data_IF_057928305795
#
_entry.id   IF_057928305795
#
_cell.length_a   1.000
_cell.length_b   1.000
_cell.length_c   1.000
_cell.angle_alpha   90.00
_cell.angle_beta   90.00
_cell.angle_gamma   90.00
#
_symmetry.space_group_name_H-M   'P 1'
#
loop_
_entity.id
_entity.type
_entity.pdbx_description
1 polymer ?
#
# COMPACT_ATOMS: atom_id res chain seq x y z
N UNK A 1 -32.17 8.61 -30.34
CA UNK A 1 -31.21 8.05 -31.56
C UNK A 1 -29.90 8.06 -31.08
N UNK A 2 -28.94 7.22 -30.73
CA UNK A 2 -28.05 6.63 -30.26
C UNK A 2 -27.31 7.29 -31.62
N UNK A 3 -26.84 8.12 -31.80
CA UNK A 3 -25.61 8.14 -33.37
C UNK A 3 -24.81 7.28 -33.04
N UNK A 4 -24.61 6.54 -33.98
CA UNK A 4 -23.29 5.28 -34.04
C UNK A 4 -21.80 5.91 -34.14
N UNK A 5 -21.43 6.06 -33.16
CA UNK A 5 -20.01 6.61 -33.10
C UNK A 5 -19.06 5.60 -34.60
N UNK A 6 -18.42 6.36 -35.59
CA UNK A 6 -17.77 5.46 -36.32
C UNK A 6 -16.83 5.26 -35.78
N UNK A 7 -16.63 3.76 -36.87
CA UNK A 7 -15.48 3.02 -35.92
C UNK A 7 -14.19 3.56 -35.99
N UNK A 8 -13.28 2.85 -34.62
CA UNK A 8 -11.90 3.52 -34.83
C UNK A 8 -11.00 3.41 -35.66
N UNK A 9 -10.58 4.45 -36.60
CA UNK A 9 -9.27 4.38 -37.56
C UNK A 9 -8.14 2.99 -37.03
N UNK A 10 -7.99 1.78 -38.19
CA UNK A 10 -7.10 0.98 -38.26
C UNK A 10 -5.96 1.25 -38.03
N UNK A 11 -4.60 0.97 -37.85
CA UNK A 11 -3.35 1.53 -37.70
C UNK A 11 -2.85 1.55 -39.18
N UNK A 12 -3.35 1.20 -40.21
CA UNK A 12 -3.06 0.73 -41.64
C UNK A 12 -3.95 1.71 -42.20
N UNK A 13 -5.06 1.88 -41.89
CA UNK A 13 -6.18 3.05 -42.60
C UNK A 13 -5.05 4.55 -41.86
N UNK A 14 -4.46 4.79 -40.90
CA UNK A 14 -3.63 6.30 -40.48
C UNK A 14 -2.18 6.09 -41.40
N UNK A 15 -1.69 4.67 -41.00
CA UNK A 15 -0.84 5.22 -41.94
C UNK A 15 -0.64 5.59 -43.28
N UNK A 16 -1.77 5.03 -44.40
CA UNK A 16 -2.18 5.90 -45.61
C UNK A 16 -2.43 6.84 -45.68
N UNK A 17 -3.02 7.26 -44.82
CA UNK A 17 -3.53 9.13 -44.65
C UNK A 17 -2.44 9.57 -44.27
N UNK A 18 -1.13 9.42 -43.26
CA UNK A 18 -0.20 10.07 -43.28
C UNK A 18 0.77 10.07 -44.51
N UNK A 19 0.90 8.94 -45.26
CA UNK A 19 1.77 9.07 -46.56
C UNK A 19 0.68 9.45 -47.23
N UNK A 20 -0.42 9.74 -47.74
CA UNK A 20 -1.07 10.83 -48.72
C UNK A 20 -0.75 12.27 -47.86
N UNK A 21 -0.56 12.59 -46.64
CA UNK A 21 -0.31 13.91 -46.52
C UNK A 21 1.51 14.05 -46.60
N UNK A 22 2.02 13.41 -46.01
CA UNK A 22 3.60 13.79 -46.59
C UNK A 22 3.92 13.93 -47.69
N UNK A 23 3.06 12.86 -48.70
CA UNK A 23 3.19 12.48 -50.45
C UNK A 23 2.55 14.30 -51.04
N UNK A 24 1.46 15.11 -50.13
CA UNK A 24 0.70 16.44 -50.69
C UNK A 24 2.54 17.62 -50.88
N UNK A 25 1.78 18.36 -51.55
CA UNK A 25 2.75 19.45 -51.64
C UNK A 25 3.19 19.93 -50.21
N UNK A 26 4.60 20.45 -49.83
CA UNK A 26 4.38 21.37 -48.86
C UNK A 26 4.15 22.73 -48.82
N UNK A 27 2.98 22.60 -47.38
CA UNK A 27 2.66 23.98 -47.61
C UNK A 27 3.48 25.05 -47.25
N UNK A 28 3.10 26.58 -46.32
CA UNK A 28 1.53 27.12 -46.28
C UNK A 28 1.07 26.71 -47.77
N UNK A 29 -0.24 25.99 -47.30
CA UNK A 29 -1.21 26.86 -48.55
C UNK A 29 -1.96 27.70 -48.52
N UNK A 30 -2.27 28.92 -49.62
CA UNK A 30 -2.68 29.65 -49.29
C UNK A 30 -3.99 29.91 -50.53
N UNK A 31 -5.29 30.63 -50.25
CA UNK A 31 -6.29 31.05 -51.51
C UNK A 31 -6.55 32.11 -51.67
N UNK A 32 -6.25 32.33 -53.30
CA UNK A 32 -6.04 33.56 -54.00
C UNK A 32 -7.47 33.63 -54.82
N UNK A 33 -7.95 34.98 -55.05
CA UNK A 33 -9.73 34.95 -55.42
C UNK A 33 -9.12 36.18 -56.71
N UNK A 34 -9.66 35.65 -57.61
CA UNK A 34 -9.36 36.31 -59.28
C UNK A 34 -10.53 36.84 -59.92
N UNK A 35 -10.89 38.22 -60.54
CA UNK A 35 -11.54 38.47 -60.73
C UNK A 35 -13.26 38.22 -60.53
N UNK A 36 -12.88 39.08 -58.84
CA UNK A 36 -14.45 39.06 -58.27
C UNK A 36 -15.40 38.36 -58.16
N UNK A 37 -14.68 36.70 -57.59
CA UNK A 37 -15.38 35.24 -57.61
C UNK A 37 -15.47 34.59 -58.56
N UNK A 38 -15.10 35.00 -59.81
CA UNK A 38 -15.16 33.70 -61.19
C UNK A 38 -13.93 33.03 -60.66
N UNK A 39 -12.96 32.94 -60.00
CA UNK A 39 -11.94 31.92 -59.67
C UNK A 39 -11.66 32.18 -58.55
N UNK A 40 -11.44 30.53 -57.72
CA UNK A 40 -10.67 30.55 -56.93
C UNK A 40 -9.18 29.62 -56.91
N UNK A 41 -8.04 30.06 -56.74
CA UNK A 41 -6.65 29.51 -56.58
C UNK A 41 -5.93 29.21 -55.27
N UNK A 42 -6.23 27.64 -54.94
CA UNK A 42 -5.25 27.02 -53.51
C UNK A 42 -3.80 27.00 -54.40
N UNK A 43 -2.98 27.66 -54.11
CA UNK A 43 -1.76 27.78 -54.13
C UNK A 43 -0.38 27.49 -53.06
N UNK A 44 0.80 26.99 -53.09
CA UNK A 44 1.81 26.65 -52.24
C UNK A 44 2.58 28.31 -51.84
N UNK A 45 2.65 28.28 -50.82
CA UNK A 45 3.86 29.42 -50.81
C UNK A 45 3.00 31.13 -51.66
N UNK A 46 1.99 31.57 -51.38
CA UNK A 46 1.27 32.42 -51.93
C UNK A 46 1.41 34.17 -51.04
N UNK A 47 1.59 34.82 -52.05
CA UNK A 47 2.23 35.71 -52.20
C UNK A 47 1.40 37.00 -53.02
N UNK A 48 0.98 37.91 -52.41
CA UNK A 48 0.07 38.66 -53.12
C UNK A 48 0.77 40.06 -53.63
N UNK A 49 0.42 40.32 -54.60
CA UNK A 49 1.85 41.02 -55.19
C UNK A 49 1.14 42.41 -55.64
N UNK A 50 -0.12 42.43 -55.66
CA UNK A 50 -0.76 44.19 -56.09
C UNK A 50 -1.75 44.14 -57.43
N UNK A 51 -1.15 43.56 -58.27
CA UNK A 51 -1.37 43.29 -59.56
C UNK A 51 -2.16 41.59 -59.93
N UNK A 52 -2.03 41.04 -58.64
CA UNK A 52 -2.39 39.43 -58.58
C UNK A 52 -1.21 38.81 -57.51
N UNK A 53 -0.97 37.62 -57.58
CA UNK A 53 -0.30 36.78 -56.40
C UNK A 53 1.00 36.45 -57.40
N UNK A 54 1.78 36.23 -56.89
CA UNK A 54 2.76 34.98 -56.61
C UNK A 54 2.91 33.62 -56.31
N UNK A 55 3.62 32.80 -56.43
CA UNK A 55 3.06 31.10 -55.73
C UNK A 55 4.26 30.35 -56.15
N UNK A 56 4.78 29.75 -55.72
CA UNK A 56 5.32 28.43 -56.19
C UNK A 56 4.96 27.45 -56.77
N UNK A 57 3.86 27.11 -56.50
CA UNK A 57 2.89 25.67 -57.49
C UNK A 57 1.63 26.54 -57.22
N UNK A 58 0.83 25.89 -58.48
CA UNK A 58 -1.16 25.81 -57.84
C UNK A 58 -1.13 24.72 -57.38
N UNK A 59 -2.02 24.37 -56.41
CA UNK A 59 -2.55 23.11 -56.02
C UNK A 59 -4.01 22.65 -56.19
N UNK A 60 -4.82 23.25 -56.40
CA UNK A 60 -6.16 23.73 -56.91
C UNK A 60 -6.57 24.84 -57.62
N UNK A 61 -7.49 24.54 -58.30
CA UNK A 61 -8.28 25.58 -58.87
C UNK A 61 -9.78 25.01 -59.14
N UNK A 62 -10.23 26.42 -58.84
CA UNK A 62 -12.03 25.88 -58.76
C UNK A 62 -12.33 26.98 -59.66
N UNK A 63 -12.82 26.64 -61.06
CA UNK A 63 -13.27 27.41 -62.09
C UNK A 63 -14.60 27.01 -62.94
N UNK A 64 -15.82 27.34 -61.82
CA UNK A 64 -16.76 27.49 -62.73
C UNK A 64 -17.16 28.78 -62.14
N UNK A 65 -17.74 29.97 -63.32
CA UNK A 65 -18.67 30.64 -63.20
C UNK A 65 -19.72 29.85 -62.62
N UNK A 66 -20.34 30.26 -61.52
CA UNK A 66 -21.80 29.60 -61.17
C UNK A 66 -22.72 30.17 -62.79
N UNK A 67 -23.80 29.02 -63.03
CA UNK A 67 -24.65 29.43 -63.89
C UNK A 67 -24.99 30.74 -63.70
N UNK A 68 -25.95 30.86 -62.59
CA UNK A 68 -26.82 32.20 -61.49
C UNK A 68 -26.70 32.24 -60.48
N UNK A 69 -25.80 33.26 -59.58
CA UNK A 69 -25.78 32.97 -58.33
C UNK A 69 -27.10 33.08 -58.33
N UNK A 70 -28.13 33.83 -58.63
CA UNK A 70 -29.65 33.79 -57.77
C UNK A 70 -30.09 32.46 -57.06
N UNK A 71 -30.53 32.48 -56.02
CA UNK A 71 -31.20 31.58 -55.27
C UNK A 71 -32.21 31.87 -55.56
N UNK A 72 -32.95 32.31 -56.64
CA UNK A 72 -33.93 32.24 -57.40
C UNK A 72 -34.35 31.17 -58.45
N UNK A 73 -33.22 31.79 -59.16
CA UNK A 73 -32.37 30.50 -60.43
C UNK A 73 -33.38 29.11 -60.51
N UNK A 74 -33.96 28.49 -61.56
CA UNK A 74 -34.34 27.24 -60.64
C UNK A 74 -33.25 25.81 -60.61
N UNK A 75 -32.36 26.31 -61.48
CA UNK A 75 -30.71 25.40 -61.57
C UNK A 75 -30.04 25.78 -60.29
N UNK A 76 -30.13 26.70 -59.40
CA UNK A 76 -29.31 27.38 -58.21
C UNK A 76 -29.47 26.17 -57.08
N UNK A 77 -28.25 25.39 -56.73
CA UNK A 77 -28.18 24.51 -55.69
C UNK A 77 -27.42 25.27 -54.36
N UNK A 78 -27.32 24.95 -53.15
CA UNK A 78 -26.42 25.56 -51.87
C UNK A 78 -25.02 25.17 -52.06
N UNK A 79 -25.22 23.65 -52.67
CA UNK A 79 -23.93 23.57 -53.03
C UNK A 79 -22.93 24.29 -53.90
N UNK A 80 -23.46 24.94 -55.22
CA UNK A 80 -22.57 25.67 -56.14
C UNK A 80 -22.78 27.23 -55.48
N UNK A 81 -23.00 27.54 -54.01
CA UNK A 81 -23.19 28.84 -53.88
C UNK A 81 -21.89 29.13 -53.79
N UNK A 82 -21.22 30.23 -54.44
CA UNK A 82 -19.89 30.76 -53.96
C UNK A 82 -19.34 30.98 -52.34
N UNK A 83 -19.93 31.27 -52.00
CA UNK A 83 -19.52 31.07 -50.48
C UNK A 83 -18.69 29.74 -49.62
N UNK A 84 -19.96 28.86 -50.69
CA UNK A 84 -19.65 27.19 -49.85
C UNK A 84 -18.19 26.84 -51.10
N UNK A 85 -17.87 27.33 -52.12
CA UNK A 85 -16.53 27.11 -53.07
C UNK A 85 -15.60 28.38 -51.84
N UNK A 86 -15.90 29.00 -51.42
CA UNK A 86 -14.83 29.63 -50.94
C UNK A 86 -14.31 28.92 -49.40
N UNK A 87 -15.52 28.58 -48.82
CA UNK A 87 -15.21 27.68 -47.63
C UNK A 87 -14.61 26.77 -47.92
N UNK A 88 -14.93 25.57 -48.99
CA UNK A 88 -14.05 24.33 -49.34
C UNK A 88 -12.70 24.44 -49.50
N UNK A 89 -12.55 25.55 -50.50
CA UNK A 89 -10.99 26.08 -50.85
C UNK A 89 -10.05 26.20 -49.70
N UNK A 90 -10.95 27.13 -48.76
CA UNK A 90 -10.22 27.46 -47.22
C UNK A 90 -9.62 26.01 -46.54
N UNK A 91 -10.92 25.06 -46.27
CA UNK A 91 -11.07 23.60 -45.75
C UNK A 91 -9.49 23.18 -46.74
N UNK A 92 -9.67 22.66 -47.61
CA UNK A 92 -8.44 22.33 -48.74
C UNK A 92 -7.37 22.89 -48.48
N UNK A 93 -7.19 24.58 -48.23
CA UNK A 93 -5.80 25.14 -47.48
C UNK A 93 -5.25 24.24 -46.23
N UNK A 94 -6.45 24.28 -45.67
CA UNK A 94 -5.93 24.33 -44.13
C UNK A 94 -5.68 22.77 -43.96
N UNK A 95 -6.76 21.74 -44.54
CA UNK A 95 -6.57 20.09 -44.56
C UNK A 95 -4.63 19.99 -44.27
N UNK A 96 -3.96 20.54 -45.20
CA UNK A 96 -2.67 20.09 -45.21
C UNK A 96 -1.88 20.04 -44.00
N UNK A 97 -2.53 20.84 -43.28
CA UNK A 97 -1.34 21.13 -41.82
C UNK A 97 -2.30 20.37 -40.83
N UNK A 98 -3.49 20.53 -40.56
CA UNK A 98 -5.08 20.43 -39.60
C UNK A 98 -4.74 18.63 -39.45
N UNK A 99 -4.46 18.21 -40.54
CA UNK A 99 -4.62 16.70 -40.71
C UNK A 99 -3.57 15.86 -40.17
N UNK A 100 -2.08 16.66 -40.65
CA UNK A 100 -1.03 16.65 -39.65
C UNK A 100 -0.81 16.43 -38.50
N UNK A 101 -1.67 17.47 -38.44
CA UNK A 101 -1.79 18.24 -36.55
C UNK A 101 -2.41 17.11 -35.77
N UNK A 102 -3.50 16.67 -36.64
CA UNK A 102 -5.03 15.30 -35.95
C UNK A 102 -3.70 14.20 -36.02
N UNK A 103 -3.13 14.03 -36.79
CA UNK A 103 -2.78 12.08 -36.89
C UNK A 103 -1.02 12.65 -35.44
N UNK A 104 -0.78 13.57 -35.47
CA UNK A 104 0.30 13.47 -34.23
C UNK A 104 -0.60 13.33 -32.58
N UNK A 105 -1.85 14.41 -32.89
CA UNK A 105 -2.68 14.31 -31.67
C UNK A 105 -2.98 12.66 -31.31
N UNK A 106 -3.75 12.13 -32.74
CA UNK A 106 -4.47 10.67 -32.02
C UNK A 106 -3.08 9.76 -32.03
N UNK A 107 -1.74 9.88 -32.52
CA UNK A 107 -0.33 9.32 -32.12
C UNK A 107 -0.69 9.43 -30.21
N UNK A 108 -0.03 11.00 -29.82
CA UNK A 108 0.02 11.20 -28.61
C UNK A 108 -1.37 10.47 -27.76
N UNK A 109 -2.46 10.87 -27.97
CA UNK A 109 -3.37 9.88 -27.30
C UNK A 109 -3.16 8.33 -27.31
N UNK A 110 -2.93 7.97 -28.34
CA UNK A 110 -2.90 6.49 -28.54
C UNK A 110 -1.66 5.79 -27.44
N UNK A 111 -0.58 6.74 -27.70
CA UNK A 111 0.53 6.11 -26.57
C UNK A 111 0.29 6.81 -25.19
N UNK A 112 -1.00 7.66 -24.66
CA UNK A 112 -1.08 8.01 -23.52
C UNK A 112 -2.19 6.40 -23.24
N UNK A 113 -3.19 6.51 -23.95
CA UNK A 113 -4.10 4.86 -23.66
C UNK A 113 -3.39 4.02 -23.18
N UNK A 114 -2.43 3.74 -24.10
CA UNK A 114 -1.07 2.52 -24.05
C UNK A 114 -0.12 2.63 -22.68
N UNK A 115 0.01 3.54 -22.29
CA UNK A 115 0.75 3.72 -21.53
C UNK A 115 -0.55 3.52 -20.07
N UNK A 116 -0.88 4.01 -20.10
CA UNK A 116 -2.54 3.57 -19.23
C UNK A 116 -2.76 2.48 -18.79
N UNK A 117 -2.81 1.93 -19.75
CA UNK A 117 -3.09 0.40 -19.74
C UNK A 117 -2.02 -0.79 -19.28
N UNK A 118 -1.25 -0.35 -19.35
CA UNK A 118 0.18 -0.83 -19.20
C UNK A 118 0.19 -0.67 -17.80
N UNK A 119 0.38 0.37 -16.75
CA UNK A 119 -0.29 0.72 -15.82
C UNK A 119 -1.03 -0.15 -14.98
N UNK A 120 -2.45 0.20 -15.49
CA UNK A 120 -3.61 -0.60 -15.25
C UNK A 120 -3.46 -2.34 -14.98
N UNK A 121 -2.87 -2.24 -15.96
CA UNK A 121 -2.51 -3.72 -16.09
C UNK A 121 -1.09 -4.53 -14.98
N UNK A 122 0.05 -3.31 -13.92
CA UNK A 122 0.63 -3.81 -13.55
C UNK A 122 0.13 -3.72 -12.25
N UNK A 123 -1.03 -2.73 -11.79
CA UNK A 123 -1.78 -2.74 -10.87
C UNK A 123 -2.80 -3.47 -10.23
N UNK A 124 -3.24 -4.02 -11.67
CA UNK A 124 -4.04 -5.57 -11.45
C UNK A 124 -3.11 -6.66 -10.79
N UNK A 125 -1.90 -6.61 -11.42
CA UNK A 125 -1.10 -7.95 -11.17
C UNK A 125 -0.54 -7.90 -9.39
N UNK A 126 -0.32 -6.59 -9.15
CA UNK A 126 -0.23 -5.58 -7.41
C UNK A 126 -1.23 -6.35 -6.71
N UNK A 127 -3.02 -6.38 -7.41
CA UNK A 127 -4.10 -6.44 -6.40
C UNK A 127 -4.10 -7.77 -6.18
N UNK A 128 -3.67 -8.70 -7.26
CA UNK A 128 -3.68 -10.18 -7.40
C UNK A 128 -2.52 -10.97 -6.56
N UNK A 129 -1.85 -10.28 -6.42
CA UNK A 129 -0.29 -10.45 -5.08
C UNK A 129 -1.09 -9.96 -3.92
N UNK A 130 -1.55 -9.42 -3.65
CA UNK A 130 -2.11 -9.15 -1.96
C UNK A 130 -2.99 -9.52 -1.83
N UNK A 131 -4.28 -10.02 -2.76
CA UNK A 131 -5.54 -11.22 -2.58
C UNK A 131 -4.80 -12.12 -2.13
N UNK A 132 -3.35 -12.47 -2.63
CA UNK A 132 -2.92 -13.72 -2.19
C UNK A 132 -2.82 -13.93 -1.03
N UNK A 133 -1.91 -12.99 -0.73
CA UNK A 133 -1.26 -12.79 0.81
C UNK A 133 -2.25 -12.51 1.36
N UNK A 134 -2.69 -11.66 1.60
CA UNK A 134 -4.38 -12.01 2.18
C UNK A 134 -4.70 -13.21 2.77
N UNK A 135 -5.59 -14.05 1.90
CA UNK A 135 -5.64 -15.25 1.62
C UNK A 135 -4.93 -15.99 2.53
N UNK A 136 -3.29 -16.03 2.39
CA UNK A 136 -2.11 -16.43 3.09
C UNK A 136 -2.69 -16.32 4.50
N UNK A 137 -2.45 -14.79 5.09
CA UNK A 137 -2.13 -14.46 6.41
C UNK A 137 -3.97 -15.12 7.11
N UNK A 138 -4.43 -14.88 6.44
CA UNK A 138 -6.37 -15.49 6.69
C UNK A 138 -6.39 -17.03 7.26
N UNK A 139 -5.44 -17.76 6.53
CA UNK A 139 -5.09 -19.30 6.88
C UNK A 139 -4.53 -19.34 8.08
N UNK A 140 -3.37 -18.69 8.58
CA UNK A 140 -2.44 -18.71 9.45
C UNK A 140 -3.61 -18.60 10.75
N UNK A 141 -4.24 -17.31 10.65
CA UNK A 141 -5.22 -16.66 11.68
C UNK A 141 -6.05 -17.83 11.96
N UNK A 142 -6.33 -18.03 10.91
CA UNK A 142 -7.54 -19.40 11.71
C UNK A 142 -6.82 -20.77 12.38
N UNK A 143 -5.71 -21.06 11.36
CA UNK A 143 -4.41 -21.79 12.20
C UNK A 143 -4.41 -21.63 13.96
N UNK A 144 -3.94 -21.02 13.81
CA UNK A 144 -3.42 -20.23 15.38
C UNK A 144 -4.67 -20.19 16.10
N UNK A 145 -5.91 -19.54 15.86
CA UNK A 145 -7.00 -19.43 16.06
C UNK A 145 -7.55 -21.33 17.01
N UNK A 146 -7.25 -21.79 15.98
CA UNK A 146 -7.45 -23.66 16.30
C UNK A 146 -6.40 -24.20 17.16
N UNK A 147 -5.19 -23.38 17.42
CA UNK A 147 -4.42 -24.11 18.45
C UNK A 147 -4.83 -23.51 19.46
N UNK A 148 -4.88 -21.85 19.48
CA UNK A 148 -5.09 -21.35 20.77
C UNK A 148 -6.25 -21.89 21.39
N UNK A 149 -7.58 -22.23 20.64
CA UNK A 149 -8.96 -23.11 21.61
C UNK A 149 -8.34 -24.66 22.07
N UNK A 150 -7.25 -25.22 22.07
CA UNK A 150 -7.04 -26.51 22.84
C UNK A 150 -6.77 -26.21 23.88
N UNK A 151 -5.66 -24.68 24.09
CA UNK A 151 -5.51 -23.83 25.54
C UNK A 151 -6.78 -23.67 26.15
N UNK A 152 -7.80 -22.40 25.37
CA UNK A 152 -8.70 -21.76 26.14
C UNK A 152 -9.39 -22.95 27.13
N UNK A 153 -9.99 -22.95 28.22
CA UNK A 153 -10.41 -23.89 29.48
C UNK A 153 -9.65 -24.86 29.43
N UNK A 154 -8.64 -25.21 29.11
CA UNK A 154 -7.10 -26.48 29.44
C UNK A 154 -6.65 -25.65 30.41
N UNK A 155 -6.64 -24.57 30.43
CA UNK A 155 -5.52 -23.77 31.22
C UNK A 155 -5.93 -24.38 32.54
N UNK A 156 -4.76 -24.41 33.69
CA UNK A 156 -5.09 -24.88 34.85
C UNK A 156 -5.86 -23.56 36.05
N UNK A 157 -7.16 -24.20 36.82
CA UNK A 157 -7.46 -23.24 37.25
C UNK A 157 -6.50 -22.98 38.49
N UNK A 158 -6.47 -22.16 38.80
CA UNK A 158 -5.73 -21.27 40.30
C UNK A 158 -6.05 -22.71 41.36
N UNK A 159 -6.79 -22.97 41.43
CA UNK A 159 -7.33 -24.31 42.11
C UNK A 159 -6.43 -25.84 42.10
N UNK A 160 -6.21 -25.98 40.60
CA UNK A 160 -5.19 -26.94 39.95
C UNK A 160 -3.95 -26.29 40.42
N UNK A 161 -3.87 -25.14 40.02
CA UNK A 161 -2.23 -24.86 40.12
C UNK A 161 -1.85 -24.49 41.81
N UNK A 162 -3.01 -23.97 42.54
CA UNK A 162 -2.48 -24.59 44.14
C UNK A 162 -2.15 -25.63 44.11
N UNK A 163 -3.35 -26.51 44.04
CA UNK A 163 -3.59 -28.06 44.42
C UNK A 163 -2.08 -28.92 44.25
N UNK A 164 -1.85 -28.63 42.78
CA UNK A 164 -0.42 -28.81 42.28
C UNK A 164 1.08 -28.44 43.09
N UNK A 165 1.45 -26.94 43.69
CA UNK A 165 2.28 -26.59 44.35
C UNK A 165 2.30 -26.78 45.59
N UNK A 166 1.03 -27.47 46.30
CA UNK A 166 0.71 -27.86 47.64
C UNK A 166 1.78 -29.34 47.17
N UNK A 167 0.76 -30.40 46.35
CA UNK A 167 1.75 -31.11 46.36
C UNK A 167 2.44 -31.40 45.99
N UNK A 168 3.77 -30.74 45.33
CA UNK A 168 4.84 -30.32 45.12
C UNK A 168 5.72 -29.68 46.66
N UNK A 169 5.44 -29.01 47.61
CA UNK A 169 5.78 -28.68 48.97
C UNK A 169 5.74 -29.97 49.84
N UNK A 170 4.39 -30.54 50.03
CA UNK A 170 4.19 -31.65 50.44
C UNK A 170 5.48 -32.66 49.75
N UNK A 171 5.65 -33.45 48.84
CA UNK A 171 7.06 -34.22 48.20
C UNK A 171 7.95 -33.79 48.93
N UNK A 172 8.16 -32.29 49.02
CA UNK A 172 9.31 -31.68 49.58
C UNK A 172 9.44 -32.03 51.31
N UNK A 173 8.49 -32.08 52.03
CA UNK A 173 8.56 -32.24 53.39
C UNK A 173 8.63 -33.67 53.56
N UNK A 174 7.89 -34.89 52.90
CA UNK A 174 8.12 -36.16 52.90
C UNK A 174 9.71 -36.20 52.53
N UNK A 175 10.58 -35.46 51.44
CA UNK A 175 12.00 -36.18 51.74
C UNK A 175 12.95 -35.38 52.99
N UNK A 176 12.69 -34.52 53.67
CA UNK A 176 13.03 -34.07 54.82
C UNK A 176 12.16 -34.77 55.98
N UNK A 177 11.25 -35.42 56.22
CA UNK A 177 11.08 -36.63 57.13
C UNK A 177 11.86 -38.05 57.42
N UNK A 178 11.80 -37.69 55.83
CA UNK A 178 12.63 -39.41 55.52
C UNK A 178 14.01 -39.42 55.79
N UNK A 179 14.97 -37.82 55.42
CA UNK A 179 15.97 -38.12 55.95
C UNK A 179 16.54 -37.63 57.46
N UNK A 180 15.40 -37.27 58.12
CA UNK A 180 15.36 -36.92 59.70
C UNK A 180 14.45 -38.72 60.28
N UNK A 181 13.98 -39.19 59.60
CA UNK A 181 14.11 -40.72 60.48
C UNK A 181 14.81 -41.49 61.17
N UNK A 182 16.41 -41.34 60.19
CA UNK A 182 17.35 -42.19 61.05
C UNK A 182 17.90 -41.47 62.40
N UNK A 183 17.30 -40.26 62.74
CA UNK A 183 17.83 -39.94 63.64
C UNK A 183 16.52 -39.59 64.95
N UNK A 184 15.82 -40.46 64.98
CA UNK A 184 14.90 -40.42 65.46
C UNK A 184 14.79 -42.06 66.48
N UNK A 185 15.45 -42.74 65.64
CA UNK A 185 14.91 -44.54 65.85
C UNK A 185 16.31 -44.65 66.52
N UNK A 186 17.69 -44.16 67.31
CA UNK A 186 18.47 -44.94 67.98
C UNK A 186 18.74 -44.43 69.43
N UNK A 187 19.83 -45.04 70.69
CA UNK A 187 19.44 -44.89 71.63
C UNK A 187 20.76 -43.25 71.43
N UNK A 188 21.51 -43.44 70.24
CA UNK A 188 22.90 -42.51 69.87
C UNK A 188 22.47 -41.79 69.01
N UNK A 189 21.48 -41.08 68.43
CA UNK A 189 21.11 -40.92 66.84
C UNK A 189 22.44 -39.84 66.01
N UNK A 190 22.49 -40.24 65.00
CA UNK A 190 22.89 -39.53 63.85
C UNK A 190 22.75 -38.15 64.01
N UNK A 191 23.03 -37.02 63.59
CA UNK A 191 22.73 -35.44 63.76
C UNK A 191 21.83 -35.32 62.42
N UNK A 192 20.89 -35.21 62.39
CA UNK A 192 19.95 -34.64 61.18
C UNK A 192 20.96 -34.16 60.44
N UNK A 193 21.21 -34.16 58.82
CA UNK A 193 21.58 -32.89 57.90
C UNK A 193 20.97 -31.94 57.64
N UNK A 194 22.56 -30.62 57.96
CA UNK A 194 22.04 -29.48 58.12
C UNK A 194 21.09 -28.75 57.21
N UNK A 195 20.85 -29.22 56.19
CA UNK A 195 20.53 -29.52 54.51
C UNK A 195 18.44 -29.41 55.25
N UNK A 196 18.40 -29.92 55.89
CA UNK A 196 16.92 -30.17 55.87
C UNK A 196 16.52 -29.15 56.51
N UNK A 197 16.77 -28.67 57.36
CA UNK A 197 16.32 -27.42 58.21
C UNK A 197 16.10 -26.14 56.96
N UNK A 198 17.30 -25.62 56.33
CA UNK A 198 16.85 -25.40 55.41
C UNK A 198 16.20 -25.14 54.33
N UNK A 199 15.76 -26.72 53.75
CA UNK A 199 15.35 -27.18 53.02
C UNK A 199 13.40 -26.90 53.12
N UNK A 200 13.51 -27.24 54.57
CA UNK A 200 11.73 -27.11 55.14
C UNK A 200 11.55 -25.48 55.30
N UNK A 201 12.38 -24.74 56.13
CA UNK A 201 12.12 -23.01 55.88
C UNK A 201 11.73 -22.67 54.85
N UNK A 202 12.47 -23.61 53.33
CA UNK A 202 12.45 -22.73 51.99
C UNK A 202 11.04 -23.35 51.62
N UNK A 203 10.73 -24.89 51.49
CA UNK A 203 9.23 -25.03 51.57
C UNK A 203 8.09 -24.21 52.40
N UNK A 204 8.15 -23.77 53.22
CA UNK A 204 7.04 -23.07 54.19
C UNK A 204 7.09 -21.91 53.80
N UNK A 205 7.90 -20.99 52.75
CA UNK A 205 8.23 -19.75 52.47
C UNK A 205 8.17 -19.17 54.01
N UNK A 206 8.93 -19.80 54.60
CA UNK A 206 8.37 -18.57 55.94
C UNK A 206 10.42 -18.32 56.13
N UNK A 207 11.14 -18.02 55.08
CA UNK A 207 12.52 -17.97 55.19
C UNK A 207 12.79 -16.22 55.44
N UNK A 208 12.85 -16.09 56.70
CA UNK A 208 13.38 -15.04 56.50
C UNK A 208 14.12 -14.14 55.83
N UNK A 209 13.82 -12.76 55.31
CA UNK A 209 14.58 -12.19 54.79
C UNK A 209 16.09 -11.18 55.37
N UNK A 210 16.92 -12.23 54.54
CA UNK A 210 18.34 -12.17 54.58
C UNK A 210 18.49 -10.72 54.11
N UNK A 211 19.62 -10.15 54.75
CA UNK A 211 19.59 -8.35 54.22
C UNK A 211 21.14 -8.98 53.30
N UNK A 212 21.59 -10.17 53.59
CA UNK A 212 22.74 -10.62 52.19
C UNK A 212 22.44 -11.32 51.32
N UNK A 213 20.90 -11.93 50.63
CA UNK A 213 20.49 -12.73 49.68
C UNK A 213 20.66 -11.50 48.82
N UNK A 214 21.65 -12.09 47.95
CA UNK A 214 22.31 -11.25 46.57
C UNK A 214 21.24 -11.60 45.66
N UNK A 215 20.38 -12.60 45.66
CA UNK A 215 19.22 -13.02 44.75
C UNK A 215 18.56 -11.81 43.93
N UNK A 216 17.77 -11.59 42.87
CA UNK A 216 17.18 -10.75 42.53
C UNK A 216 15.57 -10.94 42.54
N UNK A 217 14.69 -10.19 42.96
CA UNK A 217 13.27 -10.64 43.69
C UNK A 217 12.91 -10.26 42.01
N UNK A 218 11.62 -11.44 41.97
CA UNK A 218 10.71 -11.05 40.51
C UNK A 218 9.77 -10.77 41.32
N UNK A 219 8.89 -9.85 40.35
CA UNK A 219 7.86 -9.15 40.72
C UNK A 219 6.65 -9.26 39.36
N UNK A 220 5.60 -9.54 39.71
CA UNK A 220 4.41 -9.21 38.81
C UNK A 220 3.63 -8.39 39.06
N UNK A 221 2.89 -7.58 37.83
CA UNK A 221 2.04 -6.45 38.35
C UNK A 221 0.93 -6.88 38.27
N UNK A 222 -0.17 -5.51 38.60
CA UNK A 222 -1.90 -5.79 38.20
C UNK A 222 -1.81 -5.72 36.68
N UNK A 223 -1.01 -5.69 35.81
CA UNK A 223 -1.24 -5.80 34.36
C UNK A 223 -0.97 -7.19 33.87
N UNK A 224 -0.02 -8.13 34.84
CA UNK A 224 0.68 -9.61 34.09
C UNK A 224 1.67 -9.01 33.69
N UNK A 225 2.56 -7.90 33.29
CA UNK A 225 3.95 -7.71 33.57
C UNK A 225 4.79 -8.45 34.81
N UNK A 226 6.11 -8.93 34.10
CA UNK A 226 6.80 -9.39 35.28
C UNK A 226 7.84 -8.28 35.07
N UNK A 227 8.53 -8.50 36.32
CA UNK A 227 9.58 -6.97 36.86
C UNK A 227 10.76 -7.97 37.51
N UNK A 228 11.87 -7.34 37.53
CA UNK A 228 13.29 -8.05 38.07
C UNK A 228 13.48 -6.87 39.23
N UNK A 229 14.11 -7.29 40.06
CA UNK A 229 15.19 -6.49 40.97
C UNK A 229 16.53 -5.59 40.69
N UNK A 230 17.25 -4.61 40.37
CA UNK A 230 18.16 -4.23 39.65
C UNK A 230 18.90 -3.78 41.13
N UNK A 231 18.38 -3.02 41.58
CA UNK A 231 19.26 -2.22 43.01
C UNK A 231 18.41 -1.56 44.46
N UNK A 232 19.02 -1.99 45.51
CA UNK A 232 18.51 -1.42 46.37
C UNK A 232 19.38 0.10 47.06
N UNK A 233 18.82 0.76 46.90
CA UNK A 233 19.42 2.37 47.68
C UNK A 233 18.09 3.25 48.47
N UNK A 234 18.81 3.28 49.86
CA UNK A 234 18.29 4.02 50.85
C UNK A 234 16.52 3.51 51.06
N UNK A 235 16.79 2.39 51.26
CA UNK A 235 15.29 1.42 51.15
C UNK A 235 14.42 1.36 49.72
N UNK A 236 14.63 2.14 48.74
CA UNK A 236 14.28 1.98 47.91
C UNK A 236 14.48 0.83 46.78
N UNK A 237 13.54 -0.07 46.55
CA UNK A 237 13.94 -0.91 45.32
C UNK A 237 13.28 -0.43 44.06
N UNK A 238 14.33 -0.54 42.79
CA UNK A 238 14.56 -0.23 41.73
C UNK A 238 14.07 -1.79 40.89
N UNK A 239 13.37 -1.67 39.94
CA UNK A 239 13.22 -2.55 38.95
C UNK A 239 13.29 -2.61 37.98
N UNK A 240 13.10 -3.34 36.99
CA UNK A 240 13.34 -3.51 35.65
C UNK A 240 12.61 -4.32 34.92
N UNK A 241 11.67 -4.10 33.56
CA UNK A 241 11.14 -4.98 32.64
C UNK A 241 11.67 -6.26 32.65
N UNK A 242 10.84 -7.55 32.78
CA UNK A 242 11.92 -8.89 31.95
C UNK A 242 12.01 -8.48 30.86
N UNK A 243 10.94 -8.31 30.17
CA UNK A 243 10.68 -8.49 28.50
C UNK A 243 12.02 -7.50 27.44
N UNK A 244 13.38 -6.84 28.26
CA UNK A 244 13.74 -5.94 27.18
C UNK A 244 14.52 -4.46 27.66
N UNK A 245 14.27 -4.29 28.92
CA UNK A 245 14.85 -2.64 29.20
C UNK A 245 15.14 -3.26 30.86
N UNK A 246 16.82 -2.95 31.35
CA UNK A 246 17.21 -3.00 32.64
C UNK A 246 17.60 -1.70 32.66
N UNK A 247 17.40 -0.99 32.33
CA UNK A 247 17.12 0.73 32.85
C UNK A 247 15.98 1.07 32.93
N UNK A 248 15.83 0.64 34.13
CA UNK A 248 14.46 1.44 34.96
C UNK A 248 14.62 1.96 35.96
N UNK A 249 14.43 3.91 35.60
CA UNK A 249 14.26 4.33 37.53
C UNK A 249 12.85 4.02 38.03
N UNK A 250 12.60 2.57 37.55
CA UNK A 250 10.63 2.11 37.92
C UNK A 250 11.50 2.15 39.77
N UNK A 251 10.19 2.15 40.25
CA UNK A 251 10.44 1.75 41.55
C UNK A 251 8.94 0.72 42.11
N UNK A 252 9.30 -0.31 42.83
CA UNK A 252 8.20 -0.86 43.15
C UNK A 252 6.88 -0.36 43.49
N UNK A 253 7.06 0.72 44.69
CA UNK A 253 6.07 1.54 44.66
C UNK A 253 5.05 2.27 43.67
N UNK A 254 6.10 3.26 42.47
CA UNK A 254 5.83 3.65 41.49
C UNK A 254 4.90 2.44 40.61
N UNK A 255 5.37 1.45 39.87
CA UNK A 255 4.47 -0.01 39.73
C UNK A 255 3.48 0.08 40.02
N UNK A 256 3.31 0.39 41.71
CA UNK A 256 1.98 -0.33 42.33
C UNK A 256 1.01 0.92 42.91
N UNK A 257 1.36 1.79 42.17
CA UNK A 257 0.71 3.19 41.74
C UNK A 257 -0.28 2.81 40.74
N UNK A 258 0.87 2.96 39.73
CA UNK A 258 0.31 2.87 37.86
C UNK A 258 -0.25 1.86 37.75
N UNK A 259 -0.24 0.61 38.34
CA UNK A 259 -1.20 -0.72 37.97
C UNK A 259 -1.82 -1.08 38.83
N UNK A 260 -2.00 -0.47 40.13
CA UNK A 260 -2.77 -1.08 40.58
C UNK A 260 -2.09 -2.36 42.23
N UNK A 261 -1.18 -3.07 41.89
CA UNK A 261 -0.50 -4.02 42.40
C UNK A 261 0.22 -4.31 41.95
N UNK A 262 1.53 -4.57 42.73
CA UNK A 262 2.70 -5.63 42.59
C UNK A 262 2.96 -6.69 43.68
N UNK A 263 3.48 -8.03 43.21
CA UNK A 263 3.66 -8.68 43.92
C UNK A 263 4.98 -9.46 43.77
N UNK A 264 5.26 -9.98 44.80
CA UNK A 264 6.73 -10.78 44.47
C UNK A 264 6.32 -12.20 43.97
N UNK A 265 6.71 -13.12 43.50
CA UNK A 265 6.75 -14.92 42.95
C UNK A 265 7.92 -15.17 42.74
N UNK A 266 8.94 -14.76 42.92
CA UNK A 266 10.00 -15.73 43.32
C UNK A 266 11.43 -14.72 43.77
N UNK A 267 12.60 -15.32 43.52
CA UNK A 267 13.74 -14.80 42.98
C UNK A 267 14.89 -15.50 42.34
N UNK A 268 15.69 -14.85 41.32
CA UNK A 268 17.04 -15.19 40.70
C UNK A 268 18.62 -15.19 41.26
N UNK A 269 19.11 -15.82 40.46
CA UNK A 269 20.50 -15.30 40.47
C UNK A 269 21.14 -13.91 39.58
#
# INVERSE_FOLDING_TARGET
MVATMPDRLSPQREAEICERAEAATPGPWGVYEFGGGSLIEIAADLEETGHGYKARRGIARLDEEPLDNDPAHDEWTAEEDWAQVEADAKFVAHARDDVSALLAELAAVRAERDEARATLREACDQVAERDHEIGGLTAELEQVRVELAKYVGSEPTIAEGIAFLSRCVEAVHEVCDAAEEPSLRWENPPPVPEWVAVVREAADGVRAEDSNDRRRRIYIDGTGEAWLSLSHENGVCYIGRLAGALDGDETTDSVRERTGSIREIGRCW
#
